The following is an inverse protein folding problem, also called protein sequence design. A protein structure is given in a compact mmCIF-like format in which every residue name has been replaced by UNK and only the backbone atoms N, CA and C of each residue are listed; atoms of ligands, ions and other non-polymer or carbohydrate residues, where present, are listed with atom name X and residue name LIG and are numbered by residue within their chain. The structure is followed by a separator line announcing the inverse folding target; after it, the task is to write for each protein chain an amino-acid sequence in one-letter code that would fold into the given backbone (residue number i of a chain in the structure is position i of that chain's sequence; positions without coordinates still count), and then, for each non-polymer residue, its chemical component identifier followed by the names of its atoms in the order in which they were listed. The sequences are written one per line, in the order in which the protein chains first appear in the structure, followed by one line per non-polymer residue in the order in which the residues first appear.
data_IF_018397765762
#
_entry.id   IF_018397765762
#
_cell.length_a   1.000
_cell.length_b   1.000
_cell.length_c   1.000
_cell.angle_alpha   90.00
_cell.angle_beta   90.00
_cell.angle_gamma   90.00
#
_symmetry.space_group_name_H-M   'P 1'
#
loop_
_entity.id
_entity.type
_entity.pdbx_description
1 polymer ?
#
# COMPACT_ATOMS: atom_id res chain seq x y z
N UNK A 1 6.42 -4.24 17.19
CA UNK A 1 7.29 -4.53 15.63
C UNK A 1 6.29 -4.38 14.23
N UNK A 2 7.02 -3.26 13.27
CA UNK A 2 6.37 -2.91 12.68
C UNK A 2 6.91 -2.87 11.07
N UNK A 3 6.52 -3.30 9.95
CA UNK A 3 7.40 -3.30 8.77
C UNK A 3 7.30 -2.14 7.80
N UNK A 4 8.25 -2.13 6.81
CA UNK A 4 8.23 -0.65 6.07
C UNK A 4 6.82 -0.43 5.23
N UNK A 5 5.51 -0.24 5.81
CA UNK A 5 4.24 -0.46 4.55
C UNK A 5 3.76 0.58 5.83
N UNK A 6 3.28 1.71 5.18
CA UNK A 6 2.56 2.63 5.97
C UNK A 6 1.20 2.79 5.26
N UNK A 7 0.45 3.00 6.16
CA UNK A 7 -1.33 3.53 5.81
C UNK A 7 -0.87 5.09 4.18
N UNK A 8 0.00 5.56 4.63
CA UNK A 8 0.08 7.18 4.21
C UNK A 8 0.48 6.68 2.76
N UNK A 9 1.94 6.13 2.61
CA UNK A 9 2.45 6.16 1.30
C UNK A 9 2.16 4.57 0.66
N UNK A 10 1.58 3.79 1.07
CA UNK A 10 1.29 2.63 0.62
C UNK A 10 -0.36 2.33 0.69
N UNK A 11 -1.25 3.03 1.02
CA UNK A 11 -2.63 2.85 1.22
C UNK A 11 -3.21 3.67 0.14
N UNK A 12 -4.40 3.37 -0.42
CA UNK A 12 -5.58 4.13 -1.84
C UNK A 12 -5.62 5.26 -0.76
N UNK A 13 -5.58 6.42 -1.23
CA UNK A 13 -5.98 8.14 -0.89
C UNK A 13 -7.48 7.73 -0.70
N UNK A 14 -8.54 7.75 -1.52
CA UNK A 14 -9.40 7.00 -1.33
C UNK A 14 -10.28 5.97 -0.35
N UNK A 15 -11.77 6.36 0.46
CA UNK A 15 -11.92 4.97 1.35
C UNK A 15 -13.11 4.20 0.44
N UNK A 16 -13.36 3.14 1.37
CA UNK A 16 -14.37 1.65 0.50
C UNK A 16 -15.30 2.69 0.59
N UNK A 17 -15.59 3.48 -0.74
CA UNK A 17 -17.07 4.09 -0.64
C UNK A 17 -17.67 3.01 -2.34
N UNK A 18 -17.16 2.07 -2.94
CA UNK A 18 -17.74 0.72 -3.61
C UNK A 18 -18.74 1.09 -3.40
N UNK A 19 -19.77 0.64 -4.59
CA UNK A 19 -20.88 -0.08 -4.15
C UNK A 19 -21.53 -1.62 -4.02
N UNK A 20 -22.43 -1.99 -3.28
CA UNK A 20 -22.64 -2.85 -2.82
C UNK A 20 -22.75 -3.35 -3.93
N UNK A 21 -22.17 -5.07 -3.85
CA UNK A 21 -22.12 -6.31 -4.73
C UNK A 21 -22.59 -7.47 -4.19
N UNK A 22 -23.53 -8.17 -4.44
CA UNK A 22 -23.95 -10.02 -4.27
C UNK A 22 -22.67 -10.72 -4.88
N UNK A 23 -21.95 -11.34 -4.10
CA UNK A 23 -20.83 -11.66 -4.67
C UNK A 23 -21.41 -13.72 -3.99
N UNK A 24 -20.63 -14.26 -5.01
CA UNK A 24 -21.14 -16.10 -4.57
C UNK A 24 -19.68 -16.43 -3.99
N UNK A 25 -19.81 -17.34 -3.17
CA UNK A 25 -18.66 -17.78 -2.44
C UNK A 25 -18.80 -19.66 -3.37
N UNK A 26 -18.04 -19.75 -4.05
CA UNK A 26 -18.27 -20.95 -4.98
C UNK A 26 -18.18 -22.17 -4.38
N UNK A 27 -17.09 -22.58 -3.19
CA UNK A 27 -17.09 -23.84 -2.50
C UNK A 27 -18.67 -24.17 -1.87
N UNK A 28 -19.30 -23.26 -1.74
CA UNK A 28 -20.27 -23.78 -0.53
C UNK A 28 -21.98 -22.85 -1.45
N UNK A 29 -21.96 -22.26 -2.12
CA UNK A 29 -23.08 -21.63 -2.90
C UNK A 29 -24.00 -20.68 -1.83
N UNK A 30 -23.12 -19.61 -1.43
CA UNK A 30 -23.68 -18.81 -0.68
C UNK A 30 -23.38 -17.31 -1.30
N UNK A 31 -24.49 -16.66 -1.33
CA UNK A 31 -24.63 -15.43 -1.82
C UNK A 31 -24.15 -14.47 -0.51
N UNK A 32 -23.70 -13.13 -0.62
CA UNK A 32 -22.78 -12.37 0.18
C UNK A 32 -23.15 -11.45 -0.14
N UNK A 33 -24.02 -10.06 0.31
CA UNK A 33 -23.85 -8.56 -0.48
C UNK A 33 -22.94 -7.85 0.22
N UNK A 34 -21.56 -7.81 -0.31
CA UNK A 34 -20.92 -6.91 0.44
C UNK A 34 -20.80 -5.43 0.16
N UNK A 35 -20.55 -4.73 1.52
CA UNK A 35 -20.30 -3.50 1.19
C UNK A 35 -18.96 -2.93 0.92
N UNK A 36 -19.25 -2.22 -0.50
CA UNK A 36 -17.26 -2.05 -1.12
C UNK A 36 -16.87 -3.22 -1.13
N UNK A 37 -15.16 -2.85 -1.52
CA UNK A 37 -14.43 -3.54 -1.95
C UNK A 37 -13.29 -3.70 -0.98
N UNK A 38 -13.38 -3.93 -0.07
CA UNK A 38 -12.39 -3.77 0.75
C UNK A 38 -11.41 -4.92 1.09
N UNK A 39 -11.76 -6.43 0.76
CA UNK A 39 -10.51 -7.03 0.13
C UNK A 39 -9.38 -7.19 -0.59
N UNK A 40 -10.31 -6.39 -1.98
CA UNK A 40 -9.55 -6.10 -3.23
C UNK A 40 -8.88 -4.88 -2.87
N UNK A 41 -9.26 -4.07 -1.84
CA UNK A 41 -8.36 -2.92 -1.70
C UNK A 41 -7.01 -3.01 -0.87
N UNK A 42 -7.08 -3.99 0.00
CA UNK A 42 -6.58 -4.57 1.05
C UNK A 42 -5.60 -5.55 0.20
N UNK A 43 -5.57 -6.37 -0.72
CA UNK A 43 -4.98 -7.32 -1.16
C UNK A 43 -4.19 -6.17 -2.32
N UNK A 44 -4.72 -5.38 -2.99
CA UNK A 44 -3.95 -4.20 -4.06
C UNK A 44 -3.10 -3.55 -3.50
N UNK A 45 -3.36 -2.85 -1.86
CA UNK A 45 -2.50 -2.13 -1.21
C UNK A 45 -0.99 -2.83 -1.32
N UNK A 46 -1.10 -4.36 -1.02
CA UNK A 46 0.04 -5.14 -0.75
C UNK A 46 0.82 -5.65 -1.93
N UNK A 47 -0.03 -5.94 -3.28
CA UNK A 47 0.20 -5.88 -4.23
C UNK A 47 0.93 -4.46 -4.95
N UNK A 48 1.00 -3.30 -4.63
CA UNK A 48 1.28 -2.10 -4.84
C UNK A 48 2.57 -1.88 -4.16
N UNK A 49 2.94 -2.63 -2.75
CA UNK A 49 3.81 -2.48 -2.02
C UNK A 49 4.66 -3.70 -2.05
N UNK A 50 4.32 -4.76 -2.59
CA UNK A 50 5.85 -5.83 -2.92
C UNK A 50 6.46 -5.49 -4.16
N UNK A 51 5.50 -4.56 -5.41
CA UNK A 51 6.27 -4.00 -6.28
C UNK A 51 6.93 -3.27 -6.46
N UNK A 52 6.78 -2.28 -5.28
CA UNK A 52 7.31 -0.80 -5.51
C UNK A 52 6.76 0.08 -6.11
N UNK A 53 5.30 0.39 -5.92
CA UNK A 53 4.45 1.28 -6.97
C UNK A 53 4.40 2.27 -6.31
N UNK A 54 4.22 3.38 -6.65
CA UNK A 54 4.07 4.56 -6.36
C UNK A 54 2.23 4.65 -6.28
N UNK A 55 1.76 4.85 -4.99
CA UNK A 55 0.32 5.23 -5.23
C UNK A 55 -0.20 6.74 -5.28
N UNK A 56 -1.42 7.13 -6.26
CA UNK A 56 -1.65 8.19 -6.34
C UNK A 56 -2.63 8.73 -5.06
N UNK A 57 -2.28 10.32 -5.01
CA UNK A 57 -2.77 11.09 -3.93
C UNK A 57 -4.26 11.56 -4.44
N UNK A 58 -4.60 11.12 -5.44
CA UNK A 58 -6.14 11.19 -5.82
C UNK A 58 -6.96 10.79 -4.55
N UNK A 59 -7.82 11.08 -3.65
CA UNK A 59 -8.73 10.41 -2.94
C UNK A 59 -10.41 10.44 -3.45
N UNK A 60 -10.72 10.74 -4.23
CA UNK A 60 -12.23 10.57 -5.33
C UNK A 60 -11.99 8.85 -5.37
N UNK A 61 -13.44 8.30 -5.21
CA UNK A 61 -13.97 6.61 -5.42
C UNK A 61 -13.57 6.88 -6.78
N UNK A 62 -12.49 5.62 -7.38
CA UNK A 62 -12.43 5.64 -8.80
C UNK A 62 -13.60 5.52 -9.36
N UNK A 63 -14.01 5.56 -10.48
CA UNK A 63 -15.75 5.10 -11.29
C UNK A 63 -15.21 3.79 -11.41
N UNK A 64 -16.57 2.89 -11.52
CA UNK A 64 -16.57 1.41 -11.92
C UNK A 64 -15.98 1.43 -13.79
N UNK A 65 -15.45 0.39 -13.90
CA UNK A 65 -14.75 -0.01 -14.75
C UNK A 65 -13.09 0.72 -15.24
N UNK A 66 -13.39 1.76 -14.19
CA UNK A 66 -11.46 2.15 -14.38
C UNK A 66 -10.52 1.38 -13.91
N UNK A 67 -9.39 1.57 -14.81
CA UNK A 67 -8.17 0.57 -14.27
C UNK A 67 -8.54 0.11 -13.13
N UNK A 68 -8.29 1.15 -12.29
CA UNK A 68 -7.85 0.98 -10.48
C UNK A 68 -9.08 0.45 -10.05
N UNK A 69 -10.30 0.42 -10.78
CA UNK A 69 -11.52 0.05 -10.23
C UNK A 69 -11.77 -1.31 -10.10
N UNK A 70 -11.36 -2.08 -11.52
CA UNK A 70 -11.89 -2.90 -12.00
C UNK A 70 -10.42 -4.21 -12.15
N UNK A 71 -8.90 -3.26 -11.28
CA UNK A 71 -8.19 -4.42 -10.74
C UNK A 71 -8.43 -4.90 -9.34
N UNK A 72 -9.29 -3.45 -8.33
CA UNK A 72 -9.49 -3.83 -6.84
C UNK A 72 -10.71 -4.83 -7.21
N UNK A 73 -11.58 -4.74 -8.16
CA UNK A 73 -12.87 -5.95 -7.97
C UNK A 73 -12.16 -7.33 -8.14
N UNK A 74 -11.30 -7.19 -9.41
CA UNK A 74 -10.23 -8.26 -9.64
C UNK A 74 -9.97 -9.22 -8.26
N UNK A 75 -9.27 -8.23 -7.61
CA UNK A 75 -8.72 -9.01 -6.38
C UNK A 75 -9.47 -9.01 -4.97
N UNK A 76 -10.76 -8.15 -5.44
CA UNK A 76 -11.83 -8.90 -4.47
C UNK A 76 -12.18 -10.28 -4.14
N UNK A 77 -12.40 -10.41 -6.02
CA UNK A 77 -13.10 -11.69 -6.31
C UNK A 77 -12.00 -13.36 -5.90
N UNK A 78 -10.97 -12.37 -6.07
CA UNK A 78 -9.81 -13.63 -5.80
C UNK A 78 -9.52 -13.94 -3.77
N UNK A 79 -9.84 -13.13 -3.49
CA UNK A 79 -10.07 -12.71 -1.55
C UNK A 79 -11.15 -13.83 -1.12
N UNK A 80 -11.99 -13.48 -2.10
CA UNK A 80 -13.46 -14.31 -1.46
C UNK A 80 -13.69 -15.76 -2.13
N UNK A 81 -12.68 -15.69 -3.66
CA UNK A 81 -12.34 -17.79 -3.81
C UNK A 81 -11.44 -18.13 -2.75
N UNK A 82 -10.44 -17.56 -2.30
CA UNK A 82 -9.34 -17.76 -1.19
C UNK A 82 -9.49 -18.21 0.17
N UNK A 83 -10.42 -17.22 0.51
CA UNK A 83 -10.70 -17.09 2.11
C UNK A 83 -12.31 -17.28 2.28
N UNK A 84 -12.88 -17.52 1.52
CA UNK A 84 -14.65 -17.34 2.08
C UNK A 84 -14.83 -18.81 2.75
N UNK A 85 -14.63 -19.65 3.43
CA UNK A 85 -14.25 -21.02 3.78
C UNK A 85 -13.73 -20.59 5.40
N UNK A 86 -12.91 -19.82 5.55
CA UNK A 86 -12.46 -19.34 6.64
C UNK A 86 -13.35 -18.27 7.06
N UNK A 87 -13.97 -17.51 6.46
CA UNK A 87 -14.97 -16.79 6.64
C UNK A 87 -16.52 -17.00 7.41
N UNK A 88 -16.59 -18.62 6.52
CA UNK A 88 -17.53 -19.22 6.67
C UNK A 88 -17.46 -20.00 7.80
N UNK A 89 -16.11 -20.35 8.57
CA UNK A 89 -15.94 -21.04 9.64
C UNK A 89 -16.20 -20.15 10.99
N UNK A 90 -15.69 -18.79 10.47
CA UNK A 90 -15.73 -17.78 11.94
C UNK A 90 -17.27 -17.86 11.85
N UNK A 91 -18.17 -17.20 10.97
CA UNK A 91 -19.78 -17.24 10.98
C UNK A 91 -20.22 -18.33 11.22
N UNK A 92 -20.06 -19.09 11.22
CA UNK A 92 -20.81 -20.62 12.48
C UNK A 92 -20.28 -21.06 13.68
N UNK A 93 -18.51 -20.82 13.89
CA UNK A 93 -18.21 -21.32 15.14
C UNK A 93 -18.75 -20.02 16.35
N UNK A 94 -18.99 -20.94 17.18
CA UNK A 94 -19.47 -20.45 18.49
C UNK A 94 -18.52 -19.44 19.67
N UNK A 95 -19.09 -18.59 20.34
CA UNK A 95 -18.11 -17.32 20.66
C UNK A 95 -17.45 -18.18 22.45
N UNK A 96 -17.89 -19.37 22.73
CA UNK A 96 -17.28 -20.12 24.08
C UNK A 96 -17.21 -21.42 23.39
N UNK A 97 -15.64 -22.16 23.94
CA UNK A 97 -15.48 -23.04 23.58
C UNK A 97 -16.28 -23.96 24.73
N UNK A 98 -17.00 -25.56 24.58
CA UNK A 98 -17.05 -26.49 25.17
C UNK A 98 -16.49 -27.66 24.57
N UNK A 99 -16.15 -28.86 25.22
CA UNK A 99 -15.60 -29.67 24.69
C UNK A 99 -16.07 -30.78 23.42
N UNK A 100 -17.38 -30.25 23.69
CA UNK A 100 -17.89 -30.47 22.38
C UNK A 100 -17.73 -29.50 21.39
N UNK A 101 -18.25 -29.38 19.74
CA UNK A 101 -18.12 -28.26 19.03
C UNK A 101 -16.79 -27.60 18.94
N UNK A 102 -15.94 -27.95 19.50
CA UNK A 102 -14.20 -26.92 19.21
C UNK A 102 -14.32 -25.82 19.74
N UNK A 103 -12.87 -25.51 19.57
CA UNK A 103 -12.79 -23.93 19.64
C UNK A 103 -13.57 -22.63 19.47
N UNK A 104 -13.98 -22.06 20.41
CA UNK A 104 -14.78 -20.73 20.02
C UNK A 104 -14.03 -19.39 19.26
N UNK A 105 -14.47 -18.66 18.42
CA UNK A 105 -13.76 -17.51 18.00
C UNK A 105 -12.73 -16.64 18.62
N UNK A 106 -12.85 -16.21 19.88
CA UNK A 106 -11.77 -15.72 20.86
C UNK A 106 -10.44 -16.59 21.09
N UNK A 107 -10.93 -17.93 21.18
CA UNK A 107 -9.61 -18.89 21.07
C UNK A 107 -8.80 -19.11 20.08
N UNK A 108 -9.33 -19.71 18.45
CA UNK A 108 -9.03 -19.82 17.80
C UNK A 108 -8.30 -18.01 16.71
N UNK A 109 -8.95 -17.10 17.16
CA UNK A 109 -8.25 -16.12 17.30
C UNK A 109 -6.63 -15.86 17.70
N UNK A 110 -6.50 -16.17 19.01
CA UNK A 110 -5.91 -15.78 19.73
C UNK A 110 -4.45 -16.91 20.16
N UNK A 111 -5.30 -18.44 20.14
CA UNK A 111 -4.28 -19.70 20.11
C UNK A 111 -3.56 -19.35 19.08
N UNK A 112 -4.40 -19.41 17.61
CA UNK A 112 -4.64 -20.27 16.42
C UNK A 112 -3.69 -18.76 15.33
N UNK A 113 -4.42 -17.82 15.60
CA UNK A 113 -4.26 -16.57 14.18
C UNK A 113 -2.90 -15.74 14.59
N UNK A 114 -3.38 -15.08 15.89
CA UNK A 114 -2.18 -14.27 16.43
C UNK A 114 -0.77 -14.49 16.34
N UNK A 115 0.31 -16.04 16.73
CA UNK A 115 0.76 -16.70 16.53
C UNK A 115 1.45 -16.06 15.18
N UNK A 116 0.15 -17.02 14.38
CA UNK A 116 0.64 -16.80 12.80
C UNK A 116 1.05 -15.37 12.20
N UNK A 117 0.13 -14.95 12.71
CA UNK A 117 0.18 -12.84 12.34
C UNK A 117 1.43 -12.09 12.62
N UNK A 118 1.81 -12.67 14.05
CA UNK A 118 3.39 -12.47 14.48
C UNK A 118 4.73 -13.02 13.72
N UNK A 119 4.21 -13.93 13.63
CA UNK A 119 5.30 -14.72 12.80
C UNK A 119 5.56 -13.89 11.35
N UNK A 120 4.41 -13.93 10.54
CA UNK A 120 4.54 -13.36 9.25
C UNK A 120 5.02 -11.79 9.37
N UNK A 121 4.38 -11.16 10.03
CA UNK A 121 5.01 -9.16 10.68
C UNK A 121 6.16 -9.54 10.98
N UNK A 122 6.92 -10.43 11.42
CA UNK A 122 8.48 -10.53 12.22
C UNK A 122 9.31 -10.74 11.34
N UNK A 123 8.67 -11.95 10.07
CA UNK A 123 9.40 -12.06 8.71
C UNK A 123 9.79 -10.80 7.83
N UNK A 124 8.86 -9.56 8.22
CA UNK A 124 8.69 -8.35 7.32
C UNK A 124 8.01 -8.35 6.14
N UNK A 125 7.05 -9.74 6.35
CA UNK A 125 5.36 -9.40 5.50
C UNK A 125 4.53 -8.62 5.82
N UNK A 126 3.82 -7.68 4.93
CA UNK A 126 2.81 -7.76 5.13
C UNK A 126 1.32 -8.44 5.21
N UNK A 127 0.15 -8.32 6.59
CA UNK A 127 -0.65 -9.77 6.08
C UNK A 127 -1.90 -9.28 6.10
N UNK A 128 -2.78 -9.70 5.02
CA UNK A 128 -4.17 -9.57 4.59
C UNK A 128 -4.79 -10.46 5.48
N UNK A 129 -5.50 -9.58 6.45
CA UNK A 129 -6.66 -9.91 7.90
C UNK A 129 -7.55 -9.50 7.43
N UNK A 130 -8.19 -10.87 8.19
CA UNK A 130 -10.23 -11.39 7.86
C UNK A 130 -10.37 -10.10 9.20
N UNK A 131 -11.20 -9.70 9.25
CA UNK A 131 -11.87 -8.96 11.05
C UNK A 131 -13.79 -9.21 10.59
N UNK A 132 -13.80 -10.48 11.60
CA UNK A 132 -15.73 -10.73 12.04
C UNK A 132 -16.09 -9.85 12.54
N UNK A 133 -17.35 -10.20 12.39
CA UNK A 133 -18.87 -9.44 13.37
C UNK A 133 -19.97 -10.31 12.92
N UNK A 134 -19.70 -11.51 11.79
CA UNK A 134 -20.51 -11.97 11.51
C UNK A 134 -20.80 -13.42 12.94
N UNK A 135 -21.92 -13.90 12.84
CA UNK A 135 -22.35 -14.85 13.67
C UNK A 135 -23.20 -15.86 13.11
N UNK A 136 -23.49 -15.66 11.47
CA UNK A 136 -24.11 -16.74 10.59
C UNK A 136 -23.72 -15.92 9.24
N UNK A 137 -23.91 -17.14 8.10
CA UNK A 137 -23.26 -16.77 6.82
C UNK A 137 -24.64 -15.87 6.32
N UNK A 138 -25.66 -15.12 6.84
CA UNK A 138 -25.99 -13.96 5.97
C UNK A 138 -25.63 -12.70 6.65
N UNK A 139 -24.72 -12.78 8.16
CA UNK A 139 -24.15 -11.82 8.28
C UNK A 139 -22.36 -11.24 7.55
N UNK A 140 -22.24 -12.31 6.55
CA UNK A 140 -21.15 -12.28 5.89
C UNK A 140 -20.70 -10.56 5.50
N UNK A 141 -21.22 -9.90 5.17
CA UNK A 141 -21.10 -8.36 4.71
C UNK A 141 -20.84 -7.09 5.88
N UNK A 142 -20.95 -7.78 7.22
CA UNK A 142 -20.73 -7.12 8.34
C UNK A 142 -18.90 -7.35 8.48
N UNK A 143 -18.09 -8.66 8.02
CA UNK A 143 -17.14 -8.63 8.09
C UNK A 143 -16.39 -7.76 7.32
N UNK A 144 -14.33 -7.39 7.50
CA UNK A 144 -14.17 -6.20 6.76
C UNK A 144 -13.07 -7.04 6.71
N UNK A 145 -12.18 -6.59 5.59
CA UNK A 145 -10.85 -7.06 5.29
C UNK A 145 -9.67 -5.89 5.30
N UNK A 146 -8.56 -6.18 6.31
CA UNK A 146 -7.51 -5.02 6.26
C UNK A 146 -5.74 -5.78 6.10
N UNK A 147 -5.09 -4.52 6.22
CA UNK A 147 -3.34 -5.18 5.85
C UNK A 147 -2.97 -4.64 7.57
N UNK A 148 -2.46 -5.64 7.90
CA UNK A 148 -1.58 -5.47 9.42
C UNK A 148 -0.39 -5.67 8.94
N UNK A 149 0.35 -4.31 9.03
CA UNK A 149 1.85 -4.22 9.01
C UNK A 149 3.08 -3.88 10.30
N UNK A 150 2.37 -4.00 11.04
CA UNK A 150 2.92 -4.78 12.46
C UNK A 150 1.94 -4.92 14.19
N UNK A 151 2.47 -5.12 15.01
CA UNK A 151 1.65 -5.37 16.04
C UNK A 151 2.83 -5.11 17.74
N UNK A 152 2.05 -4.62 18.48
CA UNK A 152 2.66 -4.16 20.23
C UNK A 152 2.31 -5.20 21.24
N UNK A 153 2.73 -5.25 22.13
CA UNK A 153 2.17 -5.81 22.90
C UNK A 153 2.70 -5.46 24.08
N UNK A 154 1.69 -5.83 25.34
CA UNK A 154 2.40 -5.44 26.49
C UNK A 154 2.05 -6.65 27.68
N UNK A 155 1.84 -6.65 28.87
CA UNK A 155 1.76 -7.45 29.62
C UNK A 155 0.48 -8.24 29.54
N UNK A 156 -1.05 -7.46 29.39
CA UNK A 156 -2.29 -7.92 28.73
C UNK A 156 -2.93 -7.52 27.14
N UNK A 157 -2.46 -6.98 26.57
CA UNK A 157 -3.03 -6.61 25.85
C UNK A 157 -1.84 -6.95 24.30
N UNK A 158 -2.33 -7.55 22.77
CA UNK A 158 -1.97 -7.36 21.67
C UNK A 158 -2.48 -6.09 21.08
N UNK A 159 -1.85 -5.36 20.63
CA UNK A 159 -2.38 -4.46 19.44
C UNK A 159 -1.94 -4.84 17.92
N UNK A 160 -2.74 -4.78 16.89
CA UNK A 160 -2.68 -5.11 15.77
C UNK A 160 -2.72 -3.62 14.96
N UNK A 161 -1.41 -3.18 14.45
CA UNK A 161 -1.74 -2.11 13.16
C UNK A 161 -1.51 -2.27 11.95
N UNK A 162 -3.10 -1.80 11.82
CA UNK A 162 -3.52 -1.96 10.45
C UNK A 162 -3.27 -0.59 9.58
N UNK A 163 -3.56 -1.21 8.09
CA UNK A 163 -4.34 -0.04 6.98
C UNK A 163 -5.65 -0.54 6.78
N UNK A 164 -6.58 0.29 7.97
CA UNK A 164 -8.20 -0.20 6.92
C UNK A 164 -8.45 0.96 5.55
N UNK A 165 -8.76 0.56 4.93
CA UNK A 165 -9.48 0.98 3.39
C UNK A 165 -10.14 1.59 3.88
N UNK A 166 -11.01 1.75 4.97
CA UNK A 166 -12.20 2.73 5.76
C UNK A 166 -11.88 3.89 5.92
N UNK A 167 -10.38 3.96 6.46
CA UNK A 167 -9.35 5.14 6.89
C UNK A 167 -8.23 5.76 6.37
N UNK A 168 -8.58 6.28 5.20
CA UNK A 168 -7.37 6.19 4.31
C UNK A 168 -6.32 7.55 4.46
N UNK A 169 -4.90 6.79 4.53
CA UNK A 169 -3.81 7.51 5.02
C UNK A 169 -3.75 7.49 6.90
N UNK A 170 -4.29 6.78 7.39
CA UNK A 170 -4.23 6.63 8.80
C UNK A 170 -4.16 5.13 9.16
N UNK A 171 -3.24 4.83 10.60
CA UNK A 171 -3.05 3.92 11.54
C UNK A 171 -4.49 3.50 12.06
N UNK A 172 -5.06 2.05 11.93
CA UNK A 172 -6.06 1.56 13.10
C UNK A 172 -5.32 0.87 13.53
N UNK A 173 -5.82 0.80 15.15
CA UNK A 173 -4.74 0.07 16.22
C UNK A 173 -6.02 -0.70 16.48
N UNK A 174 -5.90 -2.35 16.35
CA UNK A 174 -6.73 -3.57 16.78
C UNK A 174 -6.52 -3.48 18.14
N UNK A 175 -7.18 -3.36 19.16
CA UNK A 175 -6.78 -3.93 20.59
C UNK A 175 -7.54 -4.93 20.98
N UNK A 176 -6.93 -6.31 21.33
CA UNK A 176 -7.33 -7.49 22.28
C UNK A 176 -6.57 -8.09 23.34
N UNK A 177 -7.00 -8.77 23.84
CA UNK A 177 -6.31 -9.48 25.57
C UNK A 177 -5.15 -10.57 24.43
N UNK A 178 -4.29 -10.95 24.85
CA UNK A 178 -3.40 -11.41 24.33
C UNK A 178 -3.77 -13.13 24.47
N UNK A 179 -4.32 -13.28 25.50
CA UNK A 179 -5.00 -14.66 25.96
C UNK A 179 -6.43 -14.61 26.23
N UNK A 180 -6.98 -15.59 25.84
CA UNK A 180 -8.61 -15.59 26.08
C UNK A 180 -8.97 -15.08 27.15
N UNK A 181 -9.70 -14.01 27.38
CA UNK A 181 -10.42 -13.59 28.63
C UNK A 181 -11.66 -13.31 28.47
N UNK A 182 -12.79 -14.40 28.81
CA UNK A 182 -14.28 -14.65 29.32
C UNK A 182 -14.78 -13.09 29.25
N UNK A 183 -13.83 -12.47 30.29
CA UNK A 183 -14.27 -11.31 30.65
C UNK A 183 -14.70 -10.09 29.42
N UNK A 184 -13.41 -10.23 28.32
CA UNK A 184 -13.15 -9.48 27.40
C UNK A 184 -12.54 -9.80 26.31
N UNK A 185 -13.07 -10.39 25.28
CA UNK A 185 -13.34 -11.66 24.35
C UNK A 185 -12.93 -10.23 22.52
N UNK A 186 -14.18 -8.90 23.32
CA UNK A 186 -14.43 -8.07 21.58
C UNK A 186 -12.88 -7.62 21.22
N UNK A 187 -12.79 -7.72 19.80
CA UNK A 187 -11.66 -6.68 19.25
C UNK A 187 -11.80 -5.40 19.47
N UNK A 188 -11.15 -4.42 19.36
CA UNK A 188 -11.80 -2.46 19.77
C UNK A 188 -10.71 -1.95 18.80
N UNK A 189 -11.12 -1.29 18.04
CA UNK A 189 -10.49 -0.53 16.73
C UNK A 189 -10.21 0.72 17.38
N UNK A 190 -8.94 1.35 17.35
CA UNK A 190 -8.82 3.18 17.39
C UNK A 190 -9.93 3.97 16.79
N UNK A 191 -10.57 3.43 15.49
CA UNK A 191 -11.74 3.70 14.96
C UNK A 191 -13.04 3.63 15.59
N UNK A 192 -13.02 2.84 16.74
CA UNK A 192 -14.45 3.07 17.59
C UNK A 192 -15.39 1.63 16.87
N UNK A 193 -14.31 0.97 15.42
CA UNK A 193 -15.03 -0.12 15.22
C UNK A 193 -15.01 -1.63 16.68
N UNK A 194 -15.85 -2.36 16.59
CA UNK A 194 -16.08 -3.63 17.29
C UNK A 194 -15.50 -4.68 16.42
N UNK A 195 -14.65 -5.99 16.46
CA UNK A 195 -14.88 -6.90 15.93
C UNK A 195 -15.23 -7.83 16.96
N UNK A 196 -15.57 -9.19 16.14
CA UNK A 196 -16.14 -10.69 17.00
C UNK A 196 -14.70 -11.46 17.27
N UNK A 197 -13.75 -11.35 15.93
CA UNK A 197 -12.75 -12.19 16.02
C UNK A 197 -11.48 -11.62 14.10
N UNK A 198 -10.53 -12.18 14.66
CA UNK A 198 -9.64 -11.98 13.22
C UNK A 198 -8.68 -13.27 13.19
N UNK A 199 -8.46 -13.10 11.77
CA UNK A 199 -7.99 -14.05 10.87
C UNK A 199 -6.71 -13.86 10.23
N UNK A 200 -5.74 -14.81 9.49
CA UNK A 200 -4.63 -14.66 8.57
C UNK A 200 -5.65 -14.95 7.86
N UNK A 201 -5.34 -13.87 6.66
CA UNK A 201 -6.20 -14.76 4.83
C UNK A 201 -4.98 -15.40 4.22
N UNK A 202 -5.16 -16.20 3.21
CA UNK A 202 -4.66 -16.40 1.85
C UNK A 202 -4.28 -15.56 1.24
N UNK A 203 -3.20 -14.57 0.63
CA UNK A 203 -2.57 -14.06 -0.24
C UNK A 203 -1.89 -14.77 -1.28
N UNK A 204 -2.14 -14.09 -2.44
CA UNK A 204 -1.32 -14.35 -3.56
C UNK A 204 -0.81 -13.19 -4.34
N UNK A 205 0.37 -12.85 -4.52
CA UNK A 205 0.92 -11.58 -5.36
C UNK A 205 0.37 -11.52 -6.60
N UNK A 206 0.08 -10.24 -6.71
CA UNK A 206 -0.33 -9.98 -8.24
C UNK A 206 -0.34 -8.73 -8.60
N UNK A 207 0.60 -8.44 -9.48
CA UNK A 207 0.90 -7.04 -10.11
C UNK A 207 -0.07 -6.62 -10.84
N UNK A 208 -0.16 -5.21 -11.00
CA UNK A 208 -1.22 -4.21 -11.16
C UNK A 208 -0.88 -4.31 -13.16
N UNK A 209 -1.31 -5.27 -13.91
CA UNK A 209 -0.65 -5.35 -15.63
C UNK A 209 -0.65 -4.03 -16.43
N UNK A 210 -1.33 -3.12 -15.68
CA UNK A 210 -1.75 -1.41 -16.43
C UNK A 210 -0.47 -0.63 -16.16
N UNK A 211 0.12 -1.16 -14.91
CA UNK A 211 1.62 -0.05 -14.29
C UNK A 211 3.04 -0.60 -14.63
N UNK A 212 2.85 -2.64 -15.41
CA UNK A 212 4.10 -2.74 -15.86
C UNK A 212 4.98 -1.92 -17.07
N UNK A 213 5.95 -2.56 -16.34
CA UNK A 213 7.18 -1.14 -17.26
C UNK A 213 6.98 -0.95 -18.90
N UNK A 214 6.97 -0.30 -19.91
CA UNK A 214 6.71 -0.40 -21.25
C UNK A 214 5.22 0.10 -21.16
N UNK A 215 4.54 -0.51 -20.59
CA UNK A 215 2.92 -0.18 -21.09
C UNK A 215 3.04 1.24 -21.52
N UNK A 216 1.95 1.65 -22.87
CA UNK A 216 1.74 2.63 -23.21
C UNK A 216 -0.11 2.65 -23.12
N UNK A 217 -0.42 3.75 -22.47
CA UNK A 217 -1.54 4.23 -22.21
C UNK A 217 -2.01 5.09 -21.80
N UNK A 218 -3.54 5.43 -22.25
CA UNK A 218 -4.22 6.77 -22.18
C UNK A 218 -5.49 6.85 -21.74
N UNK A 219 -6.49 7.65 -21.19
CA UNK A 219 -7.35 7.89 -20.87
C UNK A 219 -8.14 8.00 -22.72
N UNK A 220 -9.20 7.17 -23.07
CA UNK A 220 -10.09 7.33 -24.18
C UNK A 220 -10.65 8.70 -24.08
N UNK A 221 -10.71 9.25 -23.63
CA UNK A 221 -11.23 10.78 -23.25
C UNK A 221 -10.18 11.84 -23.37
N UNK A 222 -9.04 11.41 -23.32
CA UNK A 222 -7.39 11.99 -23.75
C UNK A 222 -6.97 11.95 -24.78
N UNK A 223 -5.92 12.79 -25.21
CA UNK A 223 -5.09 12.23 -26.58
C UNK A 223 -3.61 11.43 -25.64
N UNK A 224 -3.22 12.41 -24.83
CA UNK A 224 -1.94 12.58 -24.32
C UNK A 224 -1.71 10.65 -23.76
N UNK A 225 -1.06 10.47 -24.44
CA UNK A 225 -0.11 8.87 -24.16
C UNK A 225 0.87 9.30 -23.48
N UNK A 226 0.31 7.81 -22.07
CA UNK A 226 1.59 7.99 -21.49
C UNK A 226 2.33 6.48 -21.74
N UNK A 227 3.54 6.82 -21.25
CA UNK A 227 4.56 5.51 -20.86
C UNK A 227 4.69 5.12 -19.28
N UNK A 228 4.68 3.78 -19.19
CA UNK A 228 4.68 3.27 -17.57
C UNK A 228 6.05 3.46 -17.59
N UNK A 229 6.63 3.65 -16.36
CA UNK A 229 8.46 3.74 -15.90
C UNK A 229 8.14 3.76 -14.17
N UNK A 230 8.95 2.39 -13.31
CA UNK A 230 8.69 2.30 -12.63
C UNK A 230 6.68 2.51 -11.53
N UNK A 231 5.87 1.75 -12.51
CA UNK A 231 4.58 2.23 -11.98
C UNK A 231 4.15 3.51 -11.73
N UNK A 232 4.99 4.74 -12.56
CA UNK A 232 4.44 5.75 -12.83
C UNK A 232 3.94 6.24 -14.47
N UNK A 233 3.03 6.87 -14.42
CA UNK A 233 2.97 7.78 -16.19
C UNK A 233 3.58 8.71 -16.30
N UNK A 234 4.22 8.59 -17.58
CA UNK A 234 5.11 9.49 -17.94
C UNK A 234 4.73 9.77 -19.42
N UNK A 235 4.09 11.41 -19.43
CA UNK A 235 3.63 11.64 -20.67
C UNK A 235 4.57 11.85 -22.09
N UNK A 236 4.08 11.25 -23.37
CA UNK A 236 5.09 11.57 -24.28
C UNK A 236 4.08 12.55 -25.10
N UNK A 237 5.19 13.46 -25.12
CA UNK A 237 5.23 15.21 -25.63
C UNK A 237 4.47 15.27 -26.94
N UNK A 238 5.44 14.17 -28.13
CA UNK A 238 4.64 14.34 -29.13
C UNK A 238 4.84 13.19 -29.93
N UNK A 239 4.62 13.16 -31.30
CA UNK A 239 5.02 11.65 -32.08
C UNK A 239 6.54 12.08 -32.74
N UNK A 240 7.12 12.54 -32.58
CA UNK A 240 8.69 12.70 -32.77
C UNK A 240 9.30 12.17 -31.55
N UNK A 241 9.00 12.33 -29.97
CA UNK A 241 9.10 11.69 -28.85
C UNK A 241 8.76 10.45 -29.15
N UNK A 242 7.91 9.85 -29.22
CA UNK A 242 6.75 8.98 -29.50
C UNK A 242 7.91 7.62 -30.33
N UNK A 243 8.49 8.00 -31.57
CA UNK A 243 9.07 7.57 -32.69
C UNK A 243 10.71 7.24 -31.85
N UNK A 244 10.92 8.60 -31.45
CA UNK A 244 12.43 8.04 -30.66
C UNK A 244 12.16 7.59 -29.56
N UNK A 245 11.29 7.11 -29.09
CA UNK A 245 11.45 6.30 -27.67
C UNK A 245 11.04 5.05 -27.90
N UNK A 246 10.86 4.70 -29.41
CA UNK A 246 11.11 3.16 -29.81
C UNK A 246 9.84 2.60 -29.81
N UNK A 247 8.58 4.19 -29.36
CA UNK A 247 7.28 3.19 -29.23
C UNK A 247 6.08 2.67 -30.37
N UNK A 248 5.58 1.86 -30.07
CA UNK A 248 4.75 1.29 -31.24
C UNK A 248 2.70 1.49 -30.68
N UNK A 249 2.59 2.26 -32.34
CA UNK A 249 0.95 3.03 -32.01
C UNK A 249 -0.05 1.63 -31.77
N UNK A 250 0.19 0.59 -32.13
CA UNK A 250 -0.04 -1.02 -32.03
C UNK A 250 -0.25 -1.25 -30.70
N UNK A 251 0.66 -0.86 -29.59
CA UNK A 251 0.97 -0.99 -28.39
C UNK A 251 0.45 -0.44 -26.98
N UNK A 252 -0.78 0.98 -27.91
CA UNK A 252 -1.16 1.67 -26.89
C UNK A 252 -2.15 1.00 -26.53
N UNK A 253 -2.98 1.20 -25.04
CA UNK A 253 -3.86 0.61 -25.16
C UNK A 253 -4.82 2.26 -24.19
N UNK A 254 -6.30 2.31 -25.14
CA UNK A 254 -7.23 2.97 -24.54
C UNK A 254 -7.88 2.31 -23.18
N UNK A 255 -7.55 3.38 -22.36
CA UNK A 255 -8.82 2.97 -21.16
C UNK A 255 -9.42 3.69 -20.84
N UNK A 256 -10.97 3.03 -19.52
CA UNK A 256 -12.10 3.99 -19.76
C UNK A 256 -11.76 4.89 -19.55
N UNK A 257 -12.94 6.25 -19.58
CA UNK A 257 -12.90 7.41 -19.33
C UNK A 257 -12.46 7.65 -17.39
N UNK A 258 -11.47 8.60 -17.32
CA UNK A 258 -11.25 8.35 -15.39
C UNK A 258 -9.96 7.66 -14.95
N UNK A 259 -9.76 6.53 -15.73
CA UNK A 259 -8.95 5.61 -15.64
C UNK A 259 -7.55 6.25 -15.14
N UNK A 260 -7.03 7.32 -15.80
CA UNK A 260 -5.09 7.67 -15.81
C UNK A 260 -5.87 8.78 -14.07
N UNK A 261 -6.77 8.90 -13.83
CA UNK A 261 -6.63 9.88 -12.59
C UNK A 261 -6.64 9.18 -10.92
N UNK A 262 -6.38 7.87 -11.24
CA UNK A 262 -6.19 7.07 -10.00
C UNK A 262 -4.29 6.27 -10.46
N UNK A 263 -3.90 6.68 -11.34
CA UNK A 263 -2.49 5.90 -11.77
C UNK A 263 -1.47 7.24 -11.51
N UNK A 264 -0.25 6.87 -10.70
CA UNK A 264 0.87 7.95 -10.16
C UNK A 264 1.22 8.51 -11.52
N UNK A 265 1.46 9.85 -11.03
CA UNK A 265 2.05 10.66 -12.19
C UNK A 265 4.09 10.55 -12.17
N UNK A 266 4.32 10.32 -11.04
CA UNK A 266 5.50 9.60 -9.89
C UNK A 266 6.03 8.25 -10.40
N UNK A 267 6.89 8.07 -10.47
CA UNK A 267 7.16 6.31 -9.91
C UNK A 267 7.66 6.02 -8.86
N UNK A 268 7.27 4.76 -8.16
CA UNK A 268 7.77 4.12 -6.93
C UNK A 268 8.96 4.97 -6.72
N UNK A 269 9.11 4.85 -5.16
CA UNK A 269 10.50 4.85 -3.94
C UNK A 269 11.23 4.37 -4.65
N UNK A 270 12.59 4.62 -5.05
CA UNK A 270 13.99 4.01 -5.55
C UNK A 270 13.75 4.09 -6.92
N UNK A 271 12.92 4.38 -7.75
CA UNK A 271 12.71 3.64 -9.14
C UNK A 271 14.22 5.15 -9.48
N UNK A 272 15.30 4.65 -10.28
CA UNK A 272 16.07 5.28 -11.42
C UNK A 272 15.69 5.48 -12.37
N UNK A 273 15.79 6.88 -12.68
CA UNK A 273 15.01 7.54 -14.33
C UNK A 273 16.42 8.42 -14.84
N UNK A 274 16.06 8.04 -16.17
CA UNK A 274 16.97 9.32 -16.76
C UNK A 274 16.46 9.57 -17.94
N UNK A 275 16.49 10.95 -18.37
CA UNK A 275 15.71 11.10 -19.45
C UNK A 275 16.47 11.09 -20.96
N UNK A 276 15.82 10.68 -21.76
CA UNK A 276 16.15 10.25 -23.14
C UNK A 276 16.64 11.40 -23.73
N UNK A 277 18.21 10.96 -24.51
CA UNK A 277 19.37 11.84 -24.98
C UNK A 277 20.01 12.33 -23.63
N UNK A 278 20.12 12.01 -22.62
CA UNK A 278 20.86 13.00 -21.29
C UNK A 278 21.42 11.79 -20.30
N UNK A 279 22.64 11.93 -19.94
CA UNK A 279 23.38 11.33 -18.97
C UNK A 279 23.10 11.28 -17.89
N UNK A 280 22.55 12.59 -17.28
CA UNK A 280 22.19 12.95 -15.76
C UNK A 280 21.13 11.34 -15.22
N UNK A 281 21.40 10.55 -14.35
CA UNK A 281 20.48 9.70 -14.17
C UNK A 281 20.68 9.77 -12.69
N UNK A 282 19.09 10.16 -11.90
CA UNK A 282 18.20 10.06 -11.12
C UNK A 282 17.52 9.40 -9.92
N UNK A 283 17.10 9.36 -8.60
CA UNK A 283 16.77 8.56 -7.93
C UNK A 283 15.79 8.85 -7.47
N UNK A 284 14.18 8.92 -7.32
CA UNK A 284 13.33 9.25 -7.23
C UNK A 284 12.54 8.76 -5.68
N UNK A 285 12.11 9.63 -4.67
CA UNK A 285 11.91 9.60 -3.73
C UNK A 285 10.82 10.33 -3.50
N UNK A 286 9.50 10.07 -2.52
CA UNK A 286 8.59 10.82 -2.37
C UNK A 286 7.55 11.47 -3.73
N UNK A 287 8.45 10.78 -4.95
CA UNK A 287 7.75 11.82 -5.86
C UNK A 287 8.93 12.50 -6.64
N UNK A 288 9.77 12.90 -5.64
CA UNK A 288 11.14 13.75 -6.57
C UNK A 288 12.19 12.78 -6.87
N UNK A 289 12.32 13.52 -7.64
CA UNK A 289 13.68 13.46 -8.46
C UNK A 289 15.00 13.60 -7.45
N UNK A 290 16.18 12.99 -7.29
CA UNK A 290 17.12 13.41 -7.10
C UNK A 290 18.16 12.94 -7.88
N UNK A 291 19.29 14.31 -8.26
CA UNK A 291 20.20 13.91 -9.00
C UNK A 291 21.31 12.99 -8.49
N UNK A 292 22.03 12.38 -9.12
CA UNK A 292 23.07 11.23 -8.81
C UNK A 292 24.60 11.86 -9.30
N UNK A 293 25.47 12.17 -9.06
CA UNK A 293 26.44 13.61 -9.33
C UNK A 293 27.73 12.48 -10.20
N UNK A 294 27.32 11.21 -9.64
CA UNK A 294 28.97 10.45 -10.42
C UNK A 294 28.59 8.75 -10.39
N UNK A 295 29.19 8.20 -11.39
CA UNK A 295 29.46 6.96 -10.90
C UNK A 295 29.94 6.50 -9.77
N UNK A 296 31.06 6.88 -8.98
CA UNK A 296 31.40 6.98 -7.70
C UNK A 296 30.01 6.77 -6.93
N UNK A 297 29.29 7.47 -7.07
CA UNK A 297 28.18 7.98 -5.74
C UNK A 297 27.06 6.93 -6.00
N UNK A 298 26.68 6.63 -7.02
CA UNK A 298 25.71 5.85 -8.04
C UNK A 298 26.31 4.23 -7.35
N UNK A 299 27.19 3.76 -7.55
CA UNK A 299 27.69 2.62 -6.57
C UNK A 299 28.31 2.50 -5.34
N UNK A 300 28.56 3.87 -4.66
CA UNK A 300 28.35 4.51 -3.29
C UNK A 300 27.33 4.12 -2.68
N UNK A 301 26.09 4.31 -3.06
CA UNK A 301 24.36 3.98 -2.91
C UNK A 301 23.64 2.68 -3.09
N UNK A 302 24.91 1.69 -3.88
CA UNK A 302 24.44 0.28 -4.03
C UNK A 302 23.39 0.16 -4.89
N UNK A 303 23.35 1.02 -6.34
CA UNK A 303 22.46 1.35 -6.97
C UNK A 303 23.26 0.13 -8.10
N UNK A 304 21.76 -0.22 -8.72
CA UNK A 304 21.96 -1.61 -9.96
C UNK A 304 21.87 -0.65 -11.34
N UNK A 305 23.11 -0.63 -11.90
CA UNK A 305 22.59 0.16 -13.29
C UNK A 305 22.17 -0.63 -14.48
N UNK A 306 21.25 -1.85 -14.13
CA UNK A 306 20.09 -2.28 -15.22
C UNK A 306 18.85 -2.14 -14.74
N UNK A 307 18.60 -1.17 -13.31
CA UNK A 307 17.21 -0.77 -13.46
C UNK A 307 17.10 0.43 -13.51
N UNK A 308 18.46 1.20 -14.24
CA UNK A 308 18.07 2.40 -14.83
C UNK A 308 16.87 2.39 -16.06
N UNK A 309 16.11 3.32 -15.78
CA UNK A 309 14.93 3.19 -16.94
C UNK A 309 14.75 4.99 -17.40
N UNK A 310 14.64 4.81 -18.97
CA UNK A 310 14.95 6.22 -19.86
C UNK A 310 13.13 6.42 -19.99
N UNK A 311 12.92 7.73 -19.92
CA UNK A 311 12.12 8.13 -19.30
C UNK A 311 11.50 9.49 -20.48
N UNK A 312 10.60 9.76 -21.40
CA UNK A 312 10.43 10.59 -22.27
C UNK A 312 11.27 12.00 -22.04
N UNK A 313 11.82 13.01 -22.85
CA UNK A 313 12.27 13.97 -22.71
C UNK A 313 11.25 14.51 -21.97
N UNK A 314 11.72 15.80 -21.07
CA UNK A 314 11.45 17.08 -20.21
C UNK A 314 10.52 16.16 -19.03
N UNK A 315 10.12 14.61 -18.85
CA UNK A 315 10.17 14.47 -17.75
C UNK A 315 10.19 14.69 -16.52
N UNK A 316 11.38 14.94 -16.16
CA UNK A 316 11.84 15.23 -15.10
C UNK A 316 11.05 16.84 -14.50
N UNK A 317 10.90 17.54 -15.06
CA UNK A 317 10.15 18.87 -15.09
C UNK A 317 8.40 18.47 -14.18
N UNK A 318 7.75 17.46 -14.88
CA UNK A 318 6.97 17.23 -14.23
C UNK A 318 6.73 16.25 -12.74
N UNK A 319 7.61 15.86 -12.75
CA UNK A 319 8.14 15.31 -10.83
C UNK A 319 7.69 16.56 -9.90
N UNK A 320 7.82 16.07 -8.98
CA UNK A 320 7.56 16.98 -7.48
C UNK A 320 9.06 17.45 -7.23
N UNK A 321 8.79 18.83 -7.10
CA UNK A 321 10.09 19.56 -6.50
C UNK A 321 10.47 19.69 -5.25
N UNK A 322 9.51 19.32 -4.74
CA UNK A 322 9.64 18.71 -2.96
C UNK A 322 9.01 16.95 -2.63
N UNK A 323 9.52 16.32 -2.13
CA UNK A 323 9.04 14.96 -1.77
C UNK A 323 7.77 15.67 -1.54
N UNK A 324 6.87 14.01 -1.22
CA UNK A 324 5.40 14.04 -0.49
C UNK A 324 6.04 13.92 0.85
N UNK A 325 4.33 14.56 1.44
CA UNK A 325 5.10 14.70 2.76
C UNK A 325 4.86 13.42 3.67
N UNK A 326 5.28 13.35 4.66
CA UNK A 326 5.83 11.67 5.39
C UNK A 326 6.72 10.85 4.71
N UNK A 327 7.61 11.92 3.49
CA UNK A 327 9.13 11.26 2.76
C UNK A 327 9.70 11.08 3.95
N UNK A 328 10.42 10.59 3.84
CA UNK A 328 12.06 10.18 5.23
C UNK A 328 13.02 10.07 4.00
N UNK A 329 14.26 11.03 4.61
CA UNK A 329 15.45 10.96 3.58
C UNK A 329 16.59 11.58 4.84
N UNK A 330 17.83 10.74 3.99
CA UNK A 330 19.09 10.88 5.01
C UNK A 330 20.28 11.16 3.94
N UNK A 331 21.11 11.69 3.99
CA UNK A 331 22.01 11.86 3.21
C UNK A 331 23.13 10.74 3.48
N UNK A 332 23.83 10.31 2.12
CA UNK A 332 24.55 9.07 2.26
C UNK A 332 25.52 9.12 3.92
N UNK A 333 26.31 10.56 3.80
CA UNK A 333 27.59 10.29 4.82
C UNK A 333 26.50 11.40 6.18
N UNK A 334 25.72 11.54 5.81
CA UNK A 334 24.56 12.15 6.86
C UNK A 334 24.28 11.53 8.00
N UNK A 335 24.42 11.72 9.17
CA UNK A 335 23.66 11.24 10.50
C UNK A 335 22.05 11.80 10.38
N UNK A 336 22.00 12.97 10.12
CA UNK A 336 20.67 13.92 9.97
C UNK A 336 19.42 12.60 9.54
N UNK A 337 18.28 12.19 9.91
CA UNK A 337 17.28 11.83 9.81
C UNK A 337 15.96 13.27 9.37
N UNK A 338 15.25 13.56 7.93
CA UNK A 338 14.77 14.32 7.79
C UNK A 338 13.10 13.67 7.50
N UNK A 339 12.22 14.13 8.00
CA UNK A 339 11.15 13.88 7.75
C UNK A 339 10.22 15.18 7.01
N UNK A 340 9.99 15.00 5.58
CA UNK A 340 9.10 15.86 4.99
C UNK A 340 7.20 15.85 5.66
N UNK A 341 7.54 17.46 6.11
CA UNK A 341 5.92 17.53 6.70
C UNK A 341 6.02 18.69 6.16
N UNK A 342 4.75 19.21 5.70
CA UNK A 342 3.87 20.42 5.14
C UNK A 342 5.10 21.21 4.31
N UNK A 343 5.57 20.08 3.35
CA UNK A 343 6.82 20.59 2.69
C UNK A 343 8.18 21.04 2.54
N UNK A 344 8.06 21.13 4.07
CA UNK A 344 9.91 20.93 4.59
C UNK A 344 10.43 19.97 5.47
N UNK A 345 11.72 19.62 5.26
CA UNK A 345 12.26 18.92 5.76
C UNK A 345 12.39 19.46 7.50
N UNK A 346 12.12 18.04 8.35
CA UNK A 346 12.18 18.71 9.64
C UNK A 346 12.91 17.40 10.07
N UNK A 347 13.77 17.73 11.24
CA UNK A 347 14.78 16.41 11.58
C UNK A 347 13.89 15.80 12.71
N UNK A 348 14.13 14.75 12.63
CA UNK A 348 13.61 13.61 13.67
C UNK A 348 14.46 13.39 14.48
N UNK A 349 14.58 14.14 15.81
CA UNK A 349 15.81 14.04 16.26
C UNK A 349 16.31 12.77 17.40
N UNK A 350 15.50 11.95 17.28
CA UNK A 350 15.92 10.67 18.10
C UNK A 350 15.16 9.65 17.89
N UNK A 351 14.93 7.98 18.32
CA UNK A 351 14.84 7.13 17.71
C UNK A 351 13.31 7.22 18.47
N UNK A 352 12.93 7.64 19.79
CA UNK A 352 11.84 8.05 20.35
C UNK A 352 10.73 8.88 19.65
N UNK A 353 11.67 9.62 18.39
CA UNK A 353 10.43 10.60 17.92
C UNK A 353 9.74 9.93 16.74
N UNK A 354 10.82 8.42 16.30
CA UNK A 354 10.31 8.23 14.97
C UNK A 354 9.26 7.12 15.55
N UNK A 355 9.34 6.69 16.70
CA UNK A 355 8.65 5.58 17.34
C UNK A 355 7.31 6.41 17.48
N UNK A 356 7.20 7.54 18.10
CA UNK A 356 6.11 8.79 18.83
C UNK A 356 5.05 8.99 17.28
N UNK A 357 6.01 8.92 15.85
CA UNK A 357 5.08 9.17 14.98
C UNK A 357 4.77 8.30 14.25
N UNK A 358 5.01 6.97 14.05
CA UNK A 358 4.68 5.72 13.77
C UNK A 358 5.58 5.49 12.42
N UNK A 359 7.09 6.03 12.50
CA UNK A 359 7.53 6.05 11.38
C UNK A 359 8.35 4.93 11.35
N UNK A 360 8.97 4.60 10.22
CA UNK A 360 10.09 3.28 10.25
C UNK A 360 11.64 3.57 10.14
N UNK A 361 12.36 3.20 10.20
CA UNK A 361 13.23 3.26 10.00
C UNK A 361 14.15 2.28 8.53
N UNK A 362 13.25 1.14 8.55
CA UNK A 362 13.20 0.44 7.12
C UNK A 362 12.18 1.35 5.80
N UNK A 363 11.79 2.65 6.64
CA UNK A 363 11.50 3.87 5.41
C UNK A 363 12.61 4.61 5.35
N UNK A 364 13.79 4.84 5.88
CA UNK A 364 14.33 5.81 5.30
C UNK A 364 15.05 6.02 4.36
N UNK A 365 15.10 6.75 3.47
CA UNK A 365 15.66 6.99 1.77
C UNK A 365 17.32 7.76 1.49
N UNK A 366 18.15 7.00 1.15
CA UNK A 366 19.14 7.00 1.00
C UNK A 366 19.29 8.09 -0.31
N UNK A 367 19.89 9.30 -0.27
CA UNK A 367 20.26 10.52 -1.04
C UNK A 367 21.58 10.26 -1.16
N UNK A 368 22.32 10.94 -2.33
CA UNK A 368 23.90 11.84 -2.40
C UNK A 368 23.80 12.59 -1.65
N UNK A 369 24.90 12.89 -0.81
CA UNK A 369 25.38 13.95 -0.16
C UNK A 369 25.45 15.67 -0.82
N UNK A 370 24.35 16.21 -0.04
CA UNK A 370 24.35 17.79 -0.59
C UNK A 370 22.83 17.74 -1.42
N UNK A 371 22.29 16.42 -1.12
CA UNK A 371 21.07 16.53 -2.66
C UNK A 371 19.56 16.57 -1.40
N UNK A 372 19.84 17.25 -0.34
CA UNK A 372 18.60 17.83 0.32
C UNK A 372 18.76 19.60 0.99
N UNK A 373 20.34 19.98 0.15
CA UNK A 373 20.71 21.64 0.68
C UNK A 373 19.32 22.86 0.07
N UNK A 374 18.70 22.32 -1.08
CA UNK A 374 17.84 23.00 -1.22
C UNK A 374 16.70 22.80 -1.32
N UNK A 375 16.00 22.37 -0.66
CA UNK A 375 14.76 21.98 0.27
C UNK A 375 14.58 22.83 1.66
N UNK A 376 13.54 23.42 1.77
CA UNK A 376 13.17 24.44 3.09
C UNK A 376 13.07 23.53 4.05
N UNK A 377 13.86 23.84 5.31
CA UNK A 377 13.88 23.35 6.48
C UNK A 377 12.59 24.08 7.65
N UNK A 378 12.33 23.37 8.26
CA UNK A 378 11.31 23.46 9.47
C UNK A 378 12.11 23.32 10.80
N UNK A 379 11.09 23.48 11.55
CA UNK A 379 11.68 23.06 13.35
C UNK A 379 11.52 22.26 13.35
N UNK A 380 12.74 21.36 14.45
CA UNK A 380 12.94 19.98 14.35
C UNK A 380 12.12 19.13 15.29
N UNK A 381 11.87 18.33 15.39
CA UNK A 381 10.48 17.75 15.99
C UNK A 381 11.43 16.41 17.15
N UNK A 382 11.21 16.96 18.56
CA UNK A 382 11.52 16.36 19.73
C UNK A 382 10.38 15.54 20.42
#
# INVERSE_FOLDING_TARGET
MRIAFTPAENGFAFSNGFTNHVLRIPAISVDITTRGRCGGMAAAAMDYWYAGLAMSTNSTLPQDGSLVADYVYSRLMDTFVDNGLKFVQYATSLDHPTWLRGKGVARMTREDELPKLKARLDSGQPVLLGLTQARDVTQLGNDHQVVAYGWEQDSRYTYVLVYDNNNPGQEVRLKLTTVDDPAERAITGSNGKTWRGLFVESYTRKMPSFLANGRLIHDSTDPRIHVIRGGGAFWIPSPAEFDAGGFRWESVVAAKPGSMAHVATHPGNGTLVRERGTDPIHVVYGGKAFWIPSPEVFEGLGLDWNAVREIPQGSLAGLRSTPLDRTLLRERSGAPVWLVDGGRLRHVTSPGVMDRLGLEWGCVRIVPDGALAGLATGTPIY
#
